data_IF_439097314586
#
_entry.id   IF_439097314586
#
_cell.length_a   1.000
_cell.length_b   1.000
_cell.length_c   1.000
_cell.angle_alpha   90.00
_cell.angle_beta   90.00
_cell.angle_gamma   90.00
#
_symmetry.space_group_name_H-M   'P 1'
#
loop_
_entity.id
_entity.type
_entity.pdbx_description
1 polymer ?
#
# COMPACT_ATOMS: atom_id res chain seq x y z
N UNK A 1 6.80 32.25 16.48
CA UNK A 1 5.21 31.80 15.54
C UNK A 1 5.31 32.02 14.32
N UNK A 2 6.57 32.44 13.67
CA UNK A 2 6.98 33.17 12.63
C UNK A 2 7.59 31.76 11.36
N UNK A 3 7.38 30.72 11.42
CA UNK A 3 7.25 29.49 10.71
C UNK A 3 6.76 28.43 9.81
N UNK A 4 4.85 28.76 10.16
CA UNK A 4 3.86 28.52 9.95
C UNK A 4 3.57 28.61 8.73
N UNK A 5 3.90 29.85 8.08
CA UNK A 5 3.49 30.69 6.94
C UNK A 5 4.52 29.76 5.31
N UNK A 6 5.07 29.27 5.70
CA UNK A 6 6.20 28.67 4.41
C UNK A 6 5.55 27.32 4.11
N UNK A 7 4.36 26.87 4.46
CA UNK A 7 4.04 26.25 4.26
C UNK A 7 2.61 26.22 3.05
N UNK A 8 2.06 26.98 3.06
CA UNK A 8 1.03 27.48 2.28
C UNK A 8 1.33 29.05 1.92
N UNK A 9 2.88 28.58 1.30
CA UNK A 9 2.90 29.51 -0.07
C UNK A 9 1.82 28.78 -0.79
N UNK A 10 1.17 29.97 -1.37
CA UNK A 10 -0.19 29.91 -2.59
C UNK A 10 0.58 29.18 -3.93
N UNK A 11 1.82 29.36 -3.73
CA UNK A 11 2.48 28.91 -5.22
C UNK A 11 2.35 27.09 -4.86
N UNK A 12 2.86 26.75 -4.42
CA UNK A 12 3.16 25.11 -4.07
C UNK A 12 1.67 24.32 -4.58
N UNK A 13 1.09 24.79 -3.60
CA UNK A 13 -0.14 24.29 -3.50
C UNK A 13 -0.52 23.36 -4.59
N UNK A 14 -0.31 24.56 -5.65
CA UNK A 14 -1.02 24.13 -7.29
C UNK A 14 -0.40 23.20 -7.63
N UNK A 15 0.92 23.02 -7.48
CA UNK A 15 1.69 21.73 -8.34
C UNK A 15 1.36 20.50 -7.19
N UNK A 16 0.77 20.43 -5.75
CA UNK A 16 0.59 19.26 -5.13
C UNK A 16 -0.39 18.27 -6.04
N UNK A 17 -1.65 19.76 -5.95
CA UNK A 17 -2.45 19.04 -6.34
C UNK A 17 -2.97 18.17 -7.32
N UNK A 18 -2.55 19.03 -9.23
CA UNK A 18 -2.33 17.70 -10.17
C UNK A 18 -1.79 16.70 -9.96
N UNK A 19 -0.23 16.33 -9.35
CA UNK A 19 0.24 15.21 -8.64
C UNK A 19 -0.82 14.62 -8.02
N UNK A 20 -1.70 14.85 -7.02
CA UNK A 20 -2.59 14.09 -6.44
C UNK A 20 -3.51 13.27 -6.94
N UNK A 21 -4.32 14.37 -8.00
CA UNK A 21 -5.59 13.86 -8.96
C UNK A 21 -4.62 12.63 -9.94
N UNK A 22 -3.64 12.92 -10.53
CA UNK A 22 -2.66 12.36 -11.61
C UNK A 22 -2.72 10.65 -10.23
N UNK A 23 -1.82 10.56 -9.46
CA UNK A 23 -2.11 9.77 -8.37
C UNK A 23 -3.38 9.10 -8.43
N UNK A 24 -4.30 9.73 -8.15
CA UNK A 24 -5.51 8.73 -8.13
C UNK A 24 -6.24 8.34 -9.34
N UNK A 25 -5.59 8.68 -10.37
CA UNK A 25 -5.97 8.54 -11.71
C UNK A 25 -5.42 7.28 -12.38
N UNK A 26 -4.32 7.61 -12.02
CA UNK A 26 -2.91 6.09 -12.54
C UNK A 26 -4.08 5.32 -11.60
N UNK A 27 -3.99 5.22 -10.12
CA UNK A 27 -4.23 3.34 -9.60
C UNK A 27 -5.66 4.05 -9.46
N UNK A 28 -6.51 4.33 -10.46
CA UNK A 28 -8.05 4.35 -10.37
C UNK A 28 -8.67 2.38 -10.47
N UNK A 29 -7.79 1.67 -10.80
CA UNK A 29 -8.11 0.37 -10.84
C UNK A 29 -7.75 -0.56 -9.67
N UNK A 30 -7.02 0.19 -9.03
CA UNK A 30 -6.57 -0.65 -7.63
C UNK A 30 -7.56 0.02 -6.70
N UNK A 31 -7.89 1.45 -6.81
CA UNK A 31 -9.01 2.07 -5.77
C UNK A 31 -10.56 1.03 -6.14
N UNK A 32 -10.46 0.93 -7.24
CA UNK A 32 -12.06 0.62 -7.98
C UNK A 32 -12.04 -1.34 -7.20
N UNK A 33 -11.09 -1.53 -7.08
CA UNK A 33 -11.46 -3.49 -6.52
C UNK A 33 -11.31 -2.76 -4.81
N UNK A 34 -9.99 -1.93 -4.23
CA UNK A 34 -10.50 -1.96 -2.66
C UNK A 34 -11.71 -1.75 -2.39
N UNK A 35 -12.22 -0.13 -3.32
CA UNK A 35 -13.31 -0.52 -2.41
C UNK A 35 -14.84 -1.33 -2.88
N UNK A 36 -14.68 -2.05 -3.87
CA UNK A 36 -15.88 -2.72 -3.97
C UNK A 36 -15.24 -4.04 -2.66
N UNK A 37 -14.14 -4.39 -2.38
CA UNK A 37 -13.96 -5.33 -1.75
C UNK A 37 -13.93 -5.11 -0.18
N UNK A 38 -13.96 -3.75 0.07
CA UNK A 38 -13.92 -3.41 1.77
C UNK A 38 -15.50 -3.47 2.37
N UNK A 39 -16.33 -3.83 1.65
CA UNK A 39 -17.69 -4.40 2.13
C UNK A 39 -17.72 -5.92 2.13
N UNK A 40 -16.72 -6.56 1.70
CA UNK A 40 -16.85 -8.04 1.56
C UNK A 40 -16.18 -8.02 3.19
N UNK A 41 -16.52 -9.58 3.53
CA UNK A 41 -15.25 -10.60 4.40
C UNK A 41 -14.09 -10.39 4.66
N UNK A 42 -13.71 -10.44 3.30
CA UNK A 42 -11.89 -10.32 3.11
C UNK A 42 -11.33 -8.89 3.52
N UNK A 43 -12.04 -8.06 2.86
CA UNK A 43 -11.78 -6.46 2.83
C UNK A 43 -11.95 -6.00 3.91
N UNK A 44 -12.60 -6.08 5.21
CA UNK A 44 -13.36 -5.14 6.41
C UNK A 44 -12.23 -4.88 7.07
N UNK A 45 -11.23 -5.20 6.85
CA UNK A 45 -10.30 -4.71 7.89
C UNK A 45 -9.34 -3.34 7.19
N UNK A 46 -10.01 -3.00 5.72
CA UNK A 46 -9.10 -2.43 4.75
C UNK A 46 -9.13 -1.01 5.42
N UNK A 47 -10.68 -0.17 5.87
CA UNK A 47 -10.86 1.06 6.09
C UNK A 47 -10.41 1.30 7.99
N UNK A 48 -10.41 0.91 8.64
CA UNK A 48 -9.42 0.46 10.03
C UNK A 48 -8.15 1.04 9.41
N UNK A 49 -7.73 -0.20 8.80
CA UNK A 49 -6.44 -0.05 8.38
C UNK A 49 -5.52 1.85 8.16
N UNK A 50 -6.54 2.01 6.71
CA UNK A 50 -6.37 3.26 6.53
C UNK A 50 -6.79 4.32 7.41
N UNK A 51 -7.56 4.62 8.60
CA UNK A 51 -8.13 5.01 9.70
C UNK A 51 -6.83 5.02 10.47
N UNK A 52 -6.37 4.18 10.94
CA UNK A 52 -4.83 4.40 11.83
C UNK A 52 -3.49 4.80 10.95
N UNK A 53 -3.28 4.42 9.71
CA UNK A 53 -2.47 5.07 9.18
C UNK A 53 -2.20 6.39 9.13
N UNK A 54 -3.79 7.34 8.64
CA UNK A 54 -4.34 8.28 8.63
C UNK A 54 -3.81 9.02 9.91
N UNK A 55 -3.73 8.44 11.32
CA UNK A 55 -4.20 8.60 12.39
C UNK A 55 -2.78 9.04 12.90
N UNK A 56 -1.62 7.87 12.52
CA UNK A 56 -0.59 7.97 12.54
C UNK A 56 -0.10 9.26 11.99
N UNK A 57 -0.46 9.42 10.90
CA UNK A 57 0.46 10.86 10.15
C UNK A 57 -0.28 11.79 10.96
N UNK A 58 -1.80 11.90 11.76
CA UNK A 58 -2.12 12.85 12.69
C UNK A 58 -1.59 12.96 13.62
N UNK A 59 -0.79 12.27 14.54
CA UNK A 59 -0.01 12.38 15.70
C UNK A 59 1.75 12.66 15.17
N UNK A 60 1.83 12.42 14.42
CA UNK A 60 2.67 12.97 13.91
C UNK A 60 2.95 14.76 12.86
N UNK A 61 1.91 15.47 12.94
CA UNK A 61 1.98 16.28 12.22
C UNK A 61 3.05 17.24 12.53
N UNK A 62 3.12 17.42 14.05
CA UNK A 62 4.00 18.65 14.33
C UNK A 62 5.65 18.42 13.60
N UNK A 63 5.77 17.30 14.05
CA UNK A 63 6.82 16.40 13.53
C UNK A 63 7.55 16.90 12.16
N UNK A 64 6.17 16.74 11.23
CA UNK A 64 6.40 16.36 9.80
C UNK A 64 6.39 18.35 9.43
N UNK A 65 5.47 19.02 9.91
CA UNK A 65 5.41 20.28 9.46
C UNK A 65 7.47 21.00 9.88
N UNK A 66 7.67 20.85 10.65
CA UNK A 66 8.92 21.20 11.11
C UNK A 66 10.40 20.37 10.41
N UNK A 67 10.20 19.82 9.67
CA UNK A 67 11.07 19.01 8.53
C UNK A 67 11.54 19.99 7.34
N UNK A 68 11.97 20.24 6.89
CA UNK A 68 12.94 20.67 5.84
C UNK A 68 12.65 19.97 4.68
N UNK A 69 12.00 20.71 3.16
CA UNK A 69 11.68 19.75 2.42
C UNK A 69 12.88 20.16 1.43
N UNK A 70 13.35 19.06 1.23
CA UNK A 70 14.79 18.31 0.07
C UNK A 70 14.22 17.46 -1.14
N UNK A 71 13.52 18.07 -2.17
CA UNK A 71 12.92 16.94 -3.26
C UNK A 71 14.09 16.64 -3.80
N UNK A 72 14.18 15.35 -3.95
CA UNK A 72 15.08 14.73 -4.82
C UNK A 72 14.18 14.11 -5.82
N UNK A 73 14.45 14.57 -6.85
CA UNK A 73 13.72 14.54 -8.36
C UNK A 73 14.05 13.29 -9.04
N UNK A 74 15.31 12.75 -8.76
CA UNK A 74 15.63 11.50 -9.72
C UNK A 74 15.77 10.61 -8.82
N UNK A 75 15.48 10.44 -7.52
CA UNK A 75 15.29 8.98 -6.85
C UNK A 75 13.72 8.85 -6.50
N UNK A 76 13.04 9.92 -6.63
CA UNK A 76 11.64 10.06 -6.37
C UNK A 76 10.79 9.47 -7.69
N UNK A 77 11.55 10.17 -9.00
CA UNK A 77 11.01 9.81 -10.28
C UNK A 77 11.55 8.16 -10.64
N UNK A 78 12.61 7.56 -9.85
CA UNK A 78 12.85 6.19 -10.39
C UNK A 78 12.49 5.56 -9.80
N UNK A 79 11.72 5.87 -8.33
CA UNK A 79 10.94 5.27 -7.61
C UNK A 79 9.58 5.20 -8.02
N UNK A 80 8.67 6.21 -8.16
CA UNK A 80 7.47 6.53 -8.88
C UNK A 80 7.51 5.64 -10.20
N UNK A 81 8.53 5.88 -11.06
CA UNK A 81 8.52 4.79 -12.50
C UNK A 81 8.31 3.11 -12.32
N UNK A 82 9.06 2.79 -11.37
CA UNK A 82 8.94 2.08 -10.83
C UNK A 82 7.57 1.25 -10.40
N UNK A 83 7.05 1.95 -9.35
CA UNK A 83 5.52 1.64 -9.14
C UNK A 83 4.72 1.61 -9.82
N UNK A 84 5.23 2.77 -11.24
CA UNK A 84 4.06 2.63 -12.49
C UNK A 84 3.86 1.48 -13.29
N UNK A 85 5.40 0.57 -13.38
CA UNK A 85 5.74 -0.10 -14.07
C UNK A 85 5.19 -1.15 -13.21
N UNK A 86 5.46 -1.49 -12.53
CA UNK A 86 4.65 -2.10 -11.61
C UNK A 86 3.18 -2.70 -11.80
N UNK A 87 2.66 -1.81 -11.60
CA UNK A 87 1.04 -0.97 -12.08
C UNK A 87 0.42 -1.53 -13.43
N UNK A 88 1.26 -1.18 -14.60
CA UNK A 88 0.60 -2.01 -15.83
C UNK A 88 1.12 -3.45 -15.91
N UNK A 89 2.21 -4.09 -15.49
CA UNK A 89 2.46 -5.37 -15.17
C UNK A 89 1.58 -5.92 -14.46
N UNK A 90 1.01 -5.60 -13.01
CA UNK A 90 0.19 -5.80 -12.51
C UNK A 90 -1.51 -6.29 -13.34
N UNK A 91 -1.68 -5.33 -14.06
CA UNK A 91 -2.58 -4.77 -14.30
C UNK A 91 -2.92 -5.97 -15.73
N UNK A 92 -2.16 -6.05 -16.40
CA UNK A 92 -1.81 -6.88 -17.61
C UNK A 92 -1.83 -8.33 -17.21
N UNK A 93 -1.10 -8.69 -16.33
CA UNK A 93 -1.27 -9.90 -15.96
C UNK A 93 -2.20 -10.15 -14.49
N UNK A 94 -3.10 -9.61 -14.65
CA UNK A 94 -4.10 -10.03 -13.44
C UNK A 94 -3.86 -10.32 -11.88
N UNK A 95 -2.65 -9.72 -11.57
CA UNK A 95 -1.95 -10.31 -10.49
C UNK A 95 -2.19 -8.64 -9.27
N UNK A 96 -3.20 -8.93 -8.44
CA UNK A 96 -3.33 -7.85 -7.41
C UNK A 96 -2.46 -7.61 -6.89
N UNK A 97 -1.74 -8.58 -5.98
CA UNK A 97 -0.80 -8.25 -5.11
C UNK A 97 0.19 -7.42 -5.67
N UNK A 98 0.55 -7.09 -7.24
CA UNK A 98 1.77 -6.66 -8.01
C UNK A 98 0.83 -4.97 -8.19
N UNK A 99 -0.17 -4.67 -8.08
CA UNK A 99 -0.94 -3.97 -7.85
C UNK A 99 -1.32 -2.89 -6.50
N UNK A 100 -1.28 -3.92 -5.67
CA UNK A 100 -0.91 -3.37 -4.45
C UNK A 100 0.21 -2.65 -3.72
N UNK A 101 1.11 -3.62 -4.28
CA UNK A 101 2.33 -3.60 -4.28
C UNK A 101 3.14 -2.25 -5.12
N UNK A 102 2.39 -1.68 -6.08
CA UNK A 102 2.53 -0.93 -7.07
C UNK A 102 2.23 0.38 -6.39
N UNK A 103 0.75 0.52 -5.84
CA UNK A 103 0.08 1.72 -5.10
C UNK A 103 1.29 2.24 -3.68
N UNK A 104 1.51 1.36 -2.46
CA UNK A 104 2.69 1.62 -2.00
C UNK A 104 3.97 2.09 -2.89
N UNK A 105 4.49 1.91 -3.57
CA UNK A 105 6.32 1.81 -3.93
C UNK A 105 5.62 3.16 -4.61
N UNK A 106 4.42 3.67 -5.21
CA UNK A 106 3.88 5.01 -5.98
C UNK A 106 3.84 6.21 -5.12
N UNK A 107 3.46 5.58 -3.96
CA UNK A 107 3.26 6.57 -2.57
C UNK A 107 4.49 7.39 -1.91
N UNK A 108 5.53 6.16 -1.98
CA UNK A 108 6.66 6.65 -1.52
C UNK A 108 7.62 7.12 -2.29
N UNK A 109 7.54 6.80 -3.56
CA UNK A 109 7.82 7.99 -4.40
C UNK A 109 7.95 8.97 -4.80
N UNK A 110 6.34 9.25 -4.75
CA UNK A 110 6.06 10.61 -4.57
C UNK A 110 5.84 11.44 -3.58
N UNK A 111 6.26 10.98 -2.35
CA UNK A 111 6.94 11.69 -1.19
C UNK A 111 7.91 12.00 -1.44
N UNK A 112 8.89 10.71 -1.76
CA UNK A 112 10.15 11.70 -2.10
C UNK A 112 10.38 12.13 -2.82
N UNK A 113 9.88 12.58 -4.17
CA UNK A 113 10.39 13.01 -5.20
C UNK A 113 9.37 14.65 -4.60
N UNK A 114 8.31 14.46 -3.95
CA UNK A 114 7.98 16.06 -3.54
C UNK A 114 8.62 16.59 -2.31
N UNK A 115 8.82 15.97 -1.45
CA UNK A 115 9.31 16.37 -0.14
C UNK A 115 10.62 15.92 0.46
N UNK A 116 11.15 14.86 -0.32
CA UNK A 116 12.14 14.11 0.03
C UNK A 116 12.54 13.41 1.33
N UNK A 117 13.45 13.15 1.62
CA UNK A 117 13.84 11.55 2.26
C UNK A 117 13.91 12.18 3.63
N UNK A 118 13.91 13.19 4.04
CA UNK A 118 13.15 13.51 5.65
C UNK A 118 11.60 13.21 5.73
N UNK A 119 11.20 13.66 4.87
CA UNK A 119 9.45 13.46 4.93
C UNK A 119 9.22 11.80 4.42
N UNK A 120 10.15 11.36 3.87
CA UNK A 120 9.66 9.78 3.76
C UNK A 120 10.16 9.21 5.10
N UNK A 121 11.03 9.30 5.89
CA UNK A 121 11.75 8.92 7.13
C UNK A 121 10.42 9.01 7.92
N UNK A 122 9.91 10.16 7.98
CA UNK A 122 8.90 10.44 8.99
C UNK A 122 7.69 9.73 8.68
N UNK A 123 6.75 9.46 7.33
CA UNK A 123 6.23 8.77 6.98
C UNK A 123 6.28 7.30 6.52
N UNK A 124 7.62 6.37 6.66
CA UNK A 124 7.48 5.73 6.37
C UNK A 124 6.56 4.25 6.64
N UNK A 125 6.52 4.85 8.14
CA UNK A 125 5.70 3.55 9.30
C UNK A 125 4.38 3.64 8.67
N UNK A 126 3.57 5.08 8.88
CA UNK A 126 2.17 4.78 8.06
C UNK A 126 1.84 4.60 6.54
N UNK A 127 2.83 4.86 5.65
CA UNK A 127 2.69 4.80 4.28
C UNK A 127 2.95 2.74 4.61
N UNK A 128 3.87 2.31 4.65
CA UNK A 128 4.53 0.81 4.92
C UNK A 128 2.94 0.37 5.57
N UNK A 129 2.65 0.91 7.14
CA UNK A 129 1.49 0.02 7.44
C UNK A 129 0.37 0.22 5.84
N UNK A 130 -0.02 0.65 5.10
CA UNK A 130 -1.11 0.47 4.70
C UNK A 130 -0.95 -0.83 3.58
N UNK A 131 -0.08 -1.63 3.82
CA UNK A 131 0.12 -2.58 2.88
C UNK A 131 -0.60 -3.91 3.44
N UNK A 132 -1.09 -3.87 4.95
CA UNK A 132 -1.97 -5.21 5.45
C UNK A 132 -3.32 -4.05 5.25
N UNK A 133 -3.72 -3.41 4.40
CA UNK A 133 -5.05 -3.03 3.82
C UNK A 133 -5.39 -3.74 2.88
N UNK A 134 -4.44 -4.52 2.24
CA UNK A 134 -5.11 -5.78 1.46
C UNK A 134 -4.55 -6.99 1.69
N UNK A 135 -6.09 -7.87 1.33
CA UNK A 135 -5.86 -9.21 1.26
C UNK A 135 -4.94 -10.18 0.83
N UNK A 136 -3.84 -9.41 1.44
CA UNK A 136 -2.71 -10.29 0.77
C UNK A 136 -2.45 -11.78 1.00
N UNK A 137 -2.59 -11.71 2.36
CA UNK A 137 -2.62 -13.14 3.69
C UNK A 137 -3.45 -14.57 2.66
N UNK A 138 -4.74 -13.57 2.71
CA UNK A 138 -6.12 -14.73 2.36
C UNK A 138 -5.87 -15.40 0.75
N UNK A 139 -5.28 -14.38 -0.37
CA UNK A 139 -4.71 -14.72 -1.48
C UNK A 139 -3.50 -15.60 -1.44
N UNK A 140 -2.78 -15.76 -0.64
CA UNK A 140 -1.57 -16.58 -0.24
C UNK A 140 -2.39 -18.03 0.47
N UNK A 141 -3.12 -17.20 1.69
CA UNK A 141 -3.47 -18.59 2.07
C UNK A 141 -4.45 -19.70 0.87
N UNK A 142 -5.68 -18.70 0.60
CA UNK A 142 -5.91 -19.65 -0.65
C UNK A 142 -5.14 -20.16 -1.62
N UNK A 143 -4.02 -20.00 -2.08
CA UNK A 143 -3.27 -20.66 -3.10
C UNK A 143 -2.54 -21.67 -2.53
N UNK A 144 -2.10 -21.45 -0.96
CA UNK A 144 -1.63 -22.55 -0.32
C UNK A 144 -2.55 -23.81 0.10
N UNK A 145 -3.75 -23.65 0.10
CA UNK A 145 -4.95 -24.11 0.85
C UNK A 145 -5.26 -25.47 0.39
N UNK A 146 -5.12 -25.55 -0.88
CA UNK A 146 -4.91 -26.98 -1.79
C UNK A 146 -4.36 -27.95 -1.56
N UNK A 147 -2.85 -27.38 -1.27
CA UNK A 147 -1.46 -28.44 -0.32
C UNK A 147 -1.43 -28.58 0.83
N UNK A 148 -2.10 -27.43 1.43
CA UNK A 148 -2.46 -28.56 2.83
C UNK A 148 -3.40 -29.27 3.21
N UNK A 149 -4.49 -29.22 1.90
CA UNK A 149 -5.66 -30.00 2.91
C UNK A 149 -5.15 -31.27 2.03
N UNK A 150 -4.47 -31.11 0.89
CA UNK A 150 -3.67 -32.71 0.12
C UNK A 150 -2.78 -33.48 1.40
N UNK A 151 -2.06 -32.64 2.02
CA UNK A 151 -0.95 -33.23 2.84
C UNK A 151 -2.01 -33.47 3.70
N UNK A 152 -3.19 -33.25 4.81
CA UNK A 152 -3.85 -33.02 5.89
C UNK A 152 -4.94 -34.43 5.44
N UNK A 153 -5.26 -34.93 3.86
CA UNK A 153 -6.39 -35.36 3.43
C UNK A 153 -4.92 -37.15 3.53
N UNK A 154 -3.75 -36.61 2.84
CA UNK A 154 -3.06 -38.22 2.79
C UNK A 154 -2.63 -38.47 4.71
N UNK A 155 -2.04 -37.77 5.33
CA UNK A 155 -2.10 -37.98 7.00
C UNK A 155 -3.36 -38.76 7.42
N UNK A 156 -4.63 -37.92 7.34
CA UNK A 156 -6.14 -38.82 7.59
C UNK A 156 -5.53 -40.41 6.87
N UNK A 157 -5.66 -40.27 5.53
CA UNK A 157 -5.58 -41.78 4.85
C UNK A 157 -4.40 -42.88 5.65
N UNK A 158 -3.32 -42.41 5.74
CA UNK A 158 -2.39 -43.41 6.52
C UNK A 158 -3.18 -43.47 7.51
N UNK A 159 -3.45 -42.63 8.54
CA UNK A 159 -3.73 -43.04 10.08
C UNK A 159 -5.01 -44.32 9.82
N UNK A 160 -6.08 -43.74 9.14
CA UNK A 160 -7.02 -44.70 8.77
C UNK A 160 -6.72 -45.94 8.51
N UNK A 161 -5.94 -46.08 7.50
CA UNK A 161 -5.28 -47.72 7.08
C UNK A 161 -4.39 -47.92 8.24
N UNK A 162 -3.92 -47.73 8.98
CA UNK A 162 -3.15 -48.35 9.98
C UNK A 162 -3.78 -48.55 11.69
N UNK A 163 -5.36 -47.74 11.30
CA UNK A 163 -6.66 -48.13 12.30
C UNK A 163 -7.48 -49.37 11.94
N UNK A 164 -6.72 -50.11 10.86
CA UNK A 164 -7.43 -51.19 10.49
C UNK A 164 -9.43 -50.94 9.42
N UNK A 165 -9.93 -49.43 9.43
CA UNK A 165 -10.88 -49.20 8.92
C UNK A 165 -10.68 -49.11 7.32
N UNK A 166 -11.47 -50.26 6.69
CA UNK A 166 -11.60 -49.82 5.56
C UNK A 166 -13.10 -49.18 4.96
#
# INVERSE_FOLDING_TARGET
>A
MTKLNGFFHSSSAIYYFPVAIAFVFVQSSTFSWMLQNWFSYRGSHGPVILGISLYMIWTKRKEILNLNIQPNLLLGAAITGIGCLMLISGVFSSILILQYISLIATLFGLVWLMFGANYLKALWYPIGYLIFMFPIFSELLERYSIVFQNIAAWIAYNILKLSSIS
#
